data_IF_897866117257
#
_entry.id   IF_897866117257
#
_cell.length_a   1.000
_cell.length_b   1.000
_cell.length_c   1.000
_cell.angle_alpha   90.00
_cell.angle_beta   90.00
_cell.angle_gamma   90.00
#
_symmetry.space_group_name_H-M   'P 1'
#
loop_
_entity.id
_entity.type
_entity.pdbx_description
1 polymer ?
#
# COMPACT_ATOMS: atom_id res chain seq x y z
N UNK A 1 85.42 29.97 -36.86
CA UNK A 1 84.17 30.47 -36.01
C UNK A 1 83.12 30.26 -36.91
N UNK A 2 82.80 29.97 -38.18
CA UNK A 2 81.53 29.89 -38.91
C UNK A 2 81.04 28.01 -38.75
N UNK A 3 81.75 27.10 -38.42
CA UNK A 3 81.45 25.71 -38.47
C UNK A 3 81.16 25.51 -36.91
N UNK A 4 81.87 25.96 -35.36
CA UNK A 4 81.23 26.26 -34.43
C UNK A 4 80.10 26.46 -34.16
N UNK A 5 79.46 27.66 -34.62
CA UNK A 5 78.04 28.31 -34.90
C UNK A 5 77.10 27.32 -35.05
N UNK A 6 77.13 26.55 -35.84
CA UNK A 6 76.30 25.95 -36.62
C UNK A 6 75.68 24.97 -35.70
N UNK A 7 77.27 24.22 -35.42
CA UNK A 7 76.80 22.90 -34.26
C UNK A 7 76.47 23.17 -32.89
N UNK A 8 76.65 24.42 -32.59
CA UNK A 8 76.11 25.10 -31.33
C UNK A 8 74.24 25.50 -31.79
N UNK A 9 73.97 25.82 -32.83
CA UNK A 9 72.51 25.80 -33.15
C UNK A 9 71.81 24.42 -33.21
N UNK A 10 72.51 23.85 -33.77
CA UNK A 10 72.02 22.27 -33.71
C UNK A 10 71.71 21.47 -32.66
N UNK A 11 72.67 21.74 -32.03
CA UNK A 11 72.48 21.29 -30.38
C UNK A 11 71.07 22.05 -29.86
N UNK A 12 71.10 23.16 -29.47
CA UNK A 12 70.22 23.83 -29.16
C UNK A 12 68.79 23.89 -29.28
N UNK A 13 68.47 23.56 -30.69
CA UNK A 13 67.63 23.37 -31.69
C UNK A 13 66.94 21.59 -31.11
N UNK A 14 67.53 21.04 -31.04
CA UNK A 14 67.57 19.70 -30.52
C UNK A 14 67.20 19.32 -29.22
N UNK A 15 67.63 20.84 -27.80
CA UNK A 15 66.99 20.33 -26.73
C UNK A 15 65.70 21.50 -26.38
N UNK A 16 65.18 21.20 -27.42
CA UNK A 16 63.20 21.97 -27.61
C UNK A 16 62.47 20.72 -27.79
N UNK A 17 62.53 19.47 -28.12
CA UNK A 17 62.02 18.49 -28.40
C UNK A 17 61.24 17.77 -27.43
N UNK A 18 61.80 18.00 -25.91
CA UNK A 18 61.71 17.22 -24.78
C UNK A 18 60.93 17.90 -23.54
N UNK A 19 59.99 18.79 -24.11
CA UNK A 19 58.58 18.84 -23.23
C UNK A 19 57.55 19.23 -24.22
N UNK A 20 57.10 17.42 -24.21
CA UNK A 20 55.39 17.57 -24.38
C UNK A 20 54.75 15.88 -24.46
N UNK A 21 55.20 15.93 -22.55
CA UNK A 21 54.18 14.66 -21.95
C UNK A 21 53.56 16.09 -21.24
N UNK A 22 52.68 16.73 -21.56
CA UNK A 22 51.68 17.38 -20.44
C UNK A 22 50.87 16.06 -20.00
N UNK A 23 51.43 15.81 -18.69
CA UNK A 23 51.11 14.80 -18.18
C UNK A 23 49.56 15.15 -17.49
N UNK A 24 48.17 15.48 -18.03
CA UNK A 24 46.98 15.66 -18.17
C UNK A 24 46.77 14.26 -17.40
N UNK A 25 47.55 14.34 -16.04
CA UNK A 25 46.62 13.46 -14.86
C UNK A 25 45.90 14.98 -14.27
N UNK A 26 44.66 14.79 -15.38
CA UNK A 26 43.46 15.44 -14.51
C UNK A 26 43.07 14.14 -13.31
N UNK A 27 43.67 14.42 -12.08
CA UNK A 27 42.88 13.64 -10.99
C UNK A 27 41.57 13.44 -11.26
N UNK A 28 40.98 12.68 -12.21
CA UNK A 28 39.73 12.11 -11.79
C UNK A 28 39.05 12.26 -10.46
N UNK A 29 38.16 13.68 -10.57
CA UNK A 29 37.51 13.62 -9.20
C UNK A 29 36.68 12.92 -9.74
N UNK A 30 36.71 11.59 -8.85
CA UNK A 30 35.30 10.29 -9.34
C UNK A 30 34.07 10.28 -8.72
N UNK A 31 34.20 11.37 -7.80
CA UNK A 31 33.17 11.94 -6.98
C UNK A 31 31.99 12.85 -7.77
N UNK A 32 32.60 12.66 -8.99
CA UNK A 32 31.59 13.83 -10.30
C UNK A 32 30.59 12.97 -10.97
N UNK A 33 31.84 11.66 -10.60
CA UNK A 33 30.81 10.55 -12.05
C UNK A 33 30.28 9.62 -11.56
N UNK A 34 28.71 9.58 -12.29
CA UNK A 34 27.95 8.39 -11.67
C UNK A 34 27.83 7.26 -12.75
N UNK A 35 27.21 6.41 -11.98
CA UNK A 35 27.07 4.73 -12.65
C UNK A 35 25.30 4.40 -12.39
N UNK A 36 25.23 3.44 -13.06
CA UNK A 36 24.05 2.59 -13.02
C UNK A 36 24.11 1.87 -11.23
N UNK A 37 24.49 2.27 -10.76
CA UNK A 37 24.17 1.76 -9.37
C UNK A 37 24.87 3.14 -8.41
N UNK A 38 24.55 4.21 -8.57
CA UNK A 38 24.90 5.21 -8.10
C UNK A 38 23.36 5.55 -7.35
N UNK A 39 23.43 6.06 -5.91
CA UNK A 39 21.96 6.66 -5.22
C UNK A 39 21.21 7.53 -6.24
N UNK A 40 22.02 8.67 -6.61
CA UNK A 40 21.46 9.57 -7.06
C UNK A 40 21.20 8.73 -8.55
N UNK A 41 21.41 8.05 -9.38
CA UNK A 41 21.00 7.84 -10.65
C UNK A 41 19.80 6.90 -10.27
N UNK A 42 19.53 6.30 -8.93
CA UNK A 42 18.10 5.91 -8.66
C UNK A 42 17.55 6.94 -8.35
N UNK A 43 17.53 7.71 -7.25
CA UNK A 43 16.75 9.09 -7.24
C UNK A 43 16.19 9.71 -8.71
N UNK A 44 17.34 10.16 -9.55
CA UNK A 44 16.94 11.08 -10.42
C UNK A 44 16.38 9.89 -12.05
N UNK A 45 16.11 8.56 -11.88
CA UNK A 45 15.36 7.38 -12.19
C UNK A 45 13.71 7.71 -11.93
N UNK A 46 13.96 7.98 -10.92
CA UNK A 46 11.99 7.40 -9.70
C UNK A 46 11.85 9.31 -10.17
N UNK A 47 12.83 10.33 -10.34
CA UNK A 47 12.48 11.42 -10.58
C UNK A 47 11.63 11.98 -11.86
N UNK A 48 11.85 11.11 -12.85
CA UNK A 48 11.87 11.56 -13.91
C UNK A 48 10.70 10.37 -14.80
N UNK A 49 10.40 9.21 -13.64
CA UNK A 49 9.60 8.35 -14.20
C UNK A 49 8.35 9.02 -14.88
N UNK A 50 7.74 8.50 -15.70
CA UNK A 50 6.31 8.83 -16.35
C UNK A 50 5.08 8.37 -15.17
N UNK A 51 5.19 9.55 -14.23
CA UNK A 51 3.57 9.53 -13.02
C UNK A 51 2.59 8.52 -13.25
N UNK A 52 2.54 7.94 -12.59
CA UNK A 52 1.43 6.78 -13.24
C UNK A 52 -0.14 7.03 -12.13
N UNK A 53 0.61 7.69 -11.17
CA UNK A 53 -0.06 7.34 -9.67
C UNK A 53 -1.49 8.30 -9.42
N UNK A 54 -1.53 9.45 -11.05
CA UNK A 54 -3.26 10.07 -10.61
C UNK A 54 -4.09 8.90 -10.62
N UNK A 55 -4.50 8.27 -9.95
CA UNK A 55 -6.34 7.78 -10.26
C UNK A 55 -6.98 8.67 -10.07
N UNK A 56 -7.56 8.66 -10.89
CA UNK A 56 -9.24 9.32 -11.28
C UNK A 56 -10.32 8.45 -11.42
N UNK A 57 -11.43 9.05 -11.99
CA UNK A 57 -12.57 8.25 -12.56
C UNK A 57 -12.32 7.47 -13.65
N UNK A 58 -11.16 7.64 -14.45
CA UNK A 58 -11.13 6.67 -15.39
C UNK A 58 -9.57 5.84 -15.24
N UNK A 59 -8.74 6.32 -14.76
CA UNK A 59 -7.22 5.33 -14.00
C UNK A 59 -7.45 4.76 -13.17
N UNK A 60 -7.65 3.60 -12.87
CA UNK A 60 -7.69 2.67 -11.42
C UNK A 60 -6.29 2.02 -10.97
N UNK A 61 -4.90 2.25 -11.76
CA UNK A 61 -3.77 1.42 -11.77
C UNK A 61 -2.82 2.28 -11.99
N UNK A 62 -1.86 1.95 -10.40
CA UNK A 62 -0.80 2.75 -10.65
C UNK A 62 0.50 2.49 -11.93
N UNK A 63 0.18 1.48 -12.40
CA UNK A 63 1.30 0.55 -13.20
C UNK A 63 1.53 1.25 -14.37
N UNK A 64 0.48 2.04 -15.25
CA UNK A 64 0.31 2.82 -16.50
C UNK A 64 -0.13 3.82 -16.61
N UNK A 65 -0.25 4.53 -17.20
CA UNK A 65 -1.29 6.33 -17.64
C UNK A 65 -1.98 5.51 -18.46
N UNK A 66 -3.53 5.87 -18.52
CA UNK A 66 -4.32 5.86 -20.29
C UNK A 66 -3.78 7.21 -20.80
N UNK A 67 -3.51 7.20 -21.76
CA UNK A 67 -3.44 8.36 -22.64
C UNK A 67 -4.49 8.99 -23.15
N UNK A 68 -4.72 9.75 -23.29
CA UNK A 68 -5.70 10.67 -23.84
C UNK A 68 -5.49 11.67 -25.00
N UNK A 69 -6.54 11.36 -26.08
CA UNK A 69 -8.14 11.33 -26.03
C UNK A 69 -8.24 9.59 -25.58
N UNK A 70 -8.98 9.68 -24.61
CA UNK A 70 -9.52 8.22 -24.52
C UNK A 70 -11.28 8.38 -24.42
N UNK A 71 -12.09 7.15 -24.81
CA UNK A 71 -13.43 7.25 -25.00
C UNK A 71 -14.23 6.12 -23.85
N UNK A 72 -14.54 6.54 -22.83
CA UNK A 72 -15.29 5.62 -21.86
C UNK A 72 -17.05 5.69 -22.38
N UNK A 73 -17.53 4.55 -21.27
CA UNK A 73 -18.71 4.06 -21.01
C UNK A 73 -19.37 4.18 -19.75
N UNK A 74 -19.49 5.08 -19.18
CA UNK A 74 -19.77 5.51 -17.88
C UNK A 74 -21.30 5.26 -17.33
N UNK A 75 -21.57 4.37 -16.38
CA UNK A 75 -23.03 3.68 -16.03
C UNK A 75 -23.66 3.58 -17.86
N UNK A 76 -23.37 3.02 -18.75
CA UNK A 76 -24.02 2.78 -20.32
C UNK A 76 -24.14 4.66 -20.98
N UNK A 77 -23.79 5.53 -20.40
CA UNK A 77 -23.35 6.52 -21.12
C UNK A 77 -21.87 7.05 -21.61
N UNK A 78 -21.43 6.78 -23.19
CA UNK A 78 -20.40 7.26 -23.83
C UNK A 78 -20.17 8.50 -23.51
N UNK A 79 -18.65 8.64 -23.16
CA UNK A 79 -18.17 9.84 -23.10
C UNK A 79 -16.60 10.01 -24.03
N UNK A 80 -15.93 10.86 -24.34
CA UNK A 80 -15.02 11.14 -25.16
C UNK A 80 -14.53 11.96 -23.78
N UNK A 81 -12.93 11.50 -23.39
CA UNK A 81 -12.27 12.49 -22.41
C UNK A 81 -11.07 12.87 -22.94
N UNK A 82 -10.93 14.13 -23.51
CA UNK A 82 -10.31 14.62 -24.06
C UNK A 82 -8.80 15.18 -24.08
N UNK A 83 -9.13 15.23 -22.04
CA UNK A 83 -8.52 16.04 -21.15
C UNK A 83 -8.73 16.13 -19.61
N UNK A 84 -8.05 16.01 -18.86
CA UNK A 84 -8.05 15.75 -17.49
C UNK A 84 -9.14 16.45 -16.70
N UNK A 85 -9.57 17.75 -17.20
CA UNK A 85 -11.11 18.41 -17.21
C UNK A 85 -12.19 17.72 -17.65
N UNK A 86 -11.95 16.99 -18.55
CA UNK A 86 -13.27 15.65 -18.64
C UNK A 86 -13.22 15.03 -17.66
N UNK A 87 -12.66 14.79 -16.81
CA UNK A 87 -12.96 13.88 -15.70
C UNK A 87 -14.12 14.06 -14.79
N UNK A 88 -14.63 14.89 -14.88
CA UNK A 88 -15.67 15.80 -13.80
C UNK A 88 -16.83 15.99 -14.79
N UNK A 89 -16.66 15.38 -16.38
CA UNK A 89 -17.67 15.23 -16.92
C UNK A 89 -18.39 13.40 -16.67
N UNK A 90 -17.41 12.32 -16.43
CA UNK A 90 -17.43 11.00 -15.74
C UNK A 90 -17.90 10.86 -14.78
N UNK A 91 -17.17 11.47 -13.23
CA UNK A 91 -17.62 11.72 -12.17
C UNK A 91 -19.24 12.18 -12.28
N UNK A 92 -19.55 13.23 -12.71
CA UNK A 92 -20.84 13.88 -12.99
C UNK A 92 -21.94 12.71 -13.43
N UNK A 93 -21.34 11.76 -14.11
CA UNK A 93 -22.75 10.28 -14.61
C UNK A 93 -22.61 9.53 -13.76
N UNK A 94 -21.42 9.30 -12.82
CA UNK A 94 -21.66 8.09 -11.55
C UNK A 94 -22.13 8.96 -10.02
N UNK A 95 -22.22 9.99 -10.08
CA UNK A 95 -22.67 10.96 -9.11
C UNK A 95 -24.38 10.79 -9.40
N UNK A 96 -24.91 10.59 -10.45
CA UNK A 96 -25.94 11.09 -10.98
C UNK A 96 -27.38 9.74 -9.94
N UNK A 97 -26.61 9.05 -9.38
CA UNK A 97 -27.36 7.97 -8.33
C UNK A 97 -26.31 7.43 -7.25
N UNK A 98 -27.06 7.81 -5.93
CA UNK A 98 -25.95 7.33 -4.82
C UNK A 98 -26.34 5.49 -4.75
N UNK A 99 -27.13 4.82 -5.10
CA UNK A 99 -27.41 3.77 -5.12
C UNK A 99 -27.08 3.10 -5.80
N UNK A 100 -26.84 2.77 -7.15
CA UNK A 100 -26.44 2.65 -8.37
C UNK A 100 -24.76 2.13 -7.95
N UNK A 101 -24.33 0.67 -8.88
CA UNK A 101 -23.15 0.44 -9.34
C UNK A 101 -22.74 1.28 -9.99
N UNK A 102 -20.75 1.78 -9.92
CA UNK A 102 -20.74 2.84 -11.02
C UNK A 102 -19.20 2.00 -11.70
N UNK A 103 -20.27 1.98 -12.92
CA UNK A 103 -19.32 0.92 -13.72
C UNK A 103 -18.90 1.99 -15.20
N UNK A 104 -17.37 1.24 -15.29
CA UNK A 104 -17.15 2.24 -16.26
C UNK A 104 -16.13 1.17 -17.61
N UNK A 105 -16.15 1.33 -18.69
CA UNK A 105 -15.72 0.10 -19.66
C UNK A 105 -15.15 1.23 -20.47
N UNK A 106 -13.67 1.04 -21.01
CA UNK A 106 -13.37 1.50 -21.87
C UNK A 106 -13.88 1.19 -23.57
N UNK A 107 -14.01 2.08 -24.75
CA UNK A 107 -13.40 2.29 -25.99
C UNK A 107 -12.50 2.16 -26.46
N UNK A 108 -12.63 0.28 -27.00
CA UNK A 108 -11.12 0.03 -27.51
C UNK A 108 -11.00 0.50 -29.04
N UNK A 109 -9.88 0.50 -29.98
CA UNK A 109 -8.59 0.63 -28.80
C UNK A 109 -7.91 1.70 -27.82
N UNK A 110 -7.38 1.54 -26.82
CA UNK A 110 -6.84 2.40 -25.70
C UNK A 110 -5.67 2.47 -25.90
N UNK A 111 -4.60 3.69 -25.43
CA UNK A 111 -3.29 3.47 -25.24
C UNK A 111 -2.91 3.68 -23.66
N UNK A 112 -2.23 2.85 -23.62
CA UNK A 112 -0.88 3.34 -22.08
C UNK A 112 0.02 3.28 -22.07
N UNK A 113 0.30 4.19 -21.03
CA UNK A 113 1.79 4.63 -21.00
C UNK A 113 2.27 4.33 -19.84
N UNK A 114 3.56 3.45 -19.82
CA UNK A 114 4.19 2.89 -18.93
C UNK A 114 5.28 4.11 -18.16
N UNK A 115 6.03 3.77 -17.03
CA UNK A 115 7.14 4.72 -16.31
C UNK A 115 8.00 4.96 -17.46
N UNK A 116 8.65 4.19 -18.50
CA UNK A 116 9.59 4.56 -19.41
C UNK A 116 9.00 5.38 -20.80
N UNK A 117 8.08 6.03 -20.14
CA UNK A 117 6.70 6.61 -21.61
C UNK A 117 6.85 6.00 -23.05
N UNK A 118 6.54 4.58 -22.73
CA UNK A 118 6.80 3.53 -23.84
C UNK A 118 5.07 3.74 -24.13
N UNK A 119 4.75 3.40 -25.14
CA UNK A 119 3.19 3.29 -25.53
C UNK A 119 2.57 1.63 -25.85
N UNK A 120 1.48 1.69 -25.56
CA UNK A 120 1.65 0.12 -25.60
C UNK A 120 -0.37 0.69 -26.44
N UNK A 121 -0.59 0.23 -27.46
CA UNK A 121 -2.29 0.08 -27.72
C UNK A 121 -2.97 -1.44 -27.27
N UNK A 122 -4.03 -1.01 -26.83
CA UNK A 122 -4.46 -2.03 -25.82
C UNK A 122 -6.12 -2.14 -26.70
N UNK A 123 -6.37 -2.98 -27.61
CA UNK A 123 -7.26 -3.48 -28.45
C UNK A 123 -8.62 -4.26 -27.97
N UNK A 124 -8.21 -4.73 -26.77
CA UNK A 124 -9.70 -5.06 -26.00
C UNK A 124 -9.52 -5.04 -24.41
N UNK A 125 -10.46 -5.38 -23.93
CA UNK A 125 -11.03 -5.78 -22.67
C UNK A 125 -9.80 -6.48 -21.96
N UNK A 126 -9.83 -8.06 -22.24
CA UNK A 126 -9.29 -9.27 -22.20
C UNK A 126 -7.72 -8.66 -22.28
N UNK A 127 -7.24 -7.81 -23.30
CA UNK A 127 -5.88 -7.78 -23.72
C UNK A 127 -5.58 -6.70 -22.30
N UNK A 128 -6.41 -5.36 -22.07
CA UNK A 128 -6.67 -4.65 -20.46
C UNK A 128 -6.12 -5.22 -19.57
N UNK A 129 -7.46 -6.45 -19.05
CA UNK A 129 -7.20 -7.21 -17.67
C UNK A 129 -5.92 -7.98 -17.95
N UNK A 130 -5.32 -8.36 -18.97
CA UNK A 130 -4.43 -9.47 -19.16
C UNK A 130 -2.96 -8.13 -18.52
N UNK A 131 -2.58 -7.30 -19.37
CA UNK A 131 -2.05 -6.13 -18.84
C UNK A 131 -2.05 -5.99 -17.68
N UNK A 132 -3.10 -5.63 -16.82
CA UNK A 132 -3.41 -5.07 -15.17
C UNK A 132 -3.02 -5.89 -14.37
N UNK A 133 -3.21 -7.34 -14.52
CA UNK A 133 -3.19 -8.63 -13.64
C UNK A 133 -1.53 -8.60 -14.06
N UNK A 134 -0.74 -8.76 -14.92
CA UNK A 134 0.43 -8.67 -14.92
C UNK A 134 1.62 -7.35 -14.61
N UNK A 135 0.70 -6.59 -13.79
CA UNK A 135 1.55 -5.82 -13.10
C UNK A 135 1.87 -6.43 -11.55
N UNK A 136 3.18 -5.75 -11.68
CA UNK A 136 3.91 -6.25 -10.67
C UNK A 136 4.29 -4.82 -10.27
N UNK A 137 3.72 -3.80 -9.48
CA UNK A 137 3.88 -2.02 -9.12
C UNK A 137 5.07 -2.46 -8.09
N UNK A 138 5.77 -1.66 -8.29
CA UNK A 138 6.91 -1.28 -7.22
C UNK A 138 7.28 0.01 -7.43
N UNK A 139 6.99 1.06 -6.65
CA UNK A 139 6.82 2.75 -6.60
C UNK A 139 8.19 3.01 -6.50
N UNK A 140 8.74 3.22 -7.53
CA UNK A 140 10.16 3.96 -7.48
C UNK A 140 9.61 5.13 -8.02
N UNK A 141 8.61 6.41 -8.17
CA UNK A 141 8.36 7.72 -8.83
C UNK A 141 8.79 8.62 -7.74
N UNK A 142 9.18 9.62 -8.05
CA UNK A 142 8.87 11.43 -7.01
C UNK A 142 7.98 11.81 -7.64
N UNK A 143 6.92 12.86 -7.20
CA UNK A 143 6.19 13.21 -7.69
C UNK A 143 6.93 14.67 -7.99
N UNK A 144 6.50 15.10 -9.59
CA UNK A 144 6.79 16.71 -10.08
C UNK A 144 6.41 17.56 -9.24
N UNK A 145 5.01 17.55 -8.50
CA UNK A 145 4.90 18.37 -7.69
C UNK A 145 5.58 18.79 -6.08
N UNK A 146 6.52 18.03 -6.24
CA UNK A 146 7.32 17.80 -5.03
C UNK A 146 8.61 18.36 -5.80
N UNK A 147 9.42 17.80 -6.41
CA UNK A 147 10.52 18.51 -7.51
C UNK A 147 10.46 17.56 -8.24
N UNK A 148 10.74 19.13 -9.47
CA UNK A 148 11.08 19.03 -11.12
C UNK A 148 11.75 19.38 -11.14
N UNK A 149 12.87 18.56 -12.12
CA UNK A 149 13.51 19.28 -12.47
C UNK A 149 13.60 20.58 -13.91
N UNK A 150 14.25 21.11 -13.76
CA UNK A 150 13.64 22.42 -14.98
C UNK A 150 14.75 22.22 -16.17
N UNK A 151 14.43 21.90 -17.06
CA UNK A 151 14.93 21.41 -18.45
C UNK A 151 15.36 22.86 -19.27
N UNK A 152 16.05 22.95 -20.47
CA UNK A 152 16.87 22.00 -20.52
C UNK A 152 18.14 21.47 -19.50
N UNK A 153 18.73 20.40 -19.56
CA UNK A 153 20.16 20.09 -18.73
C UNK A 153 20.96 19.24 -20.15
N UNK A 154 22.46 19.27 -19.34
CA UNK A 154 23.49 19.27 -20.08
C UNK A 154 23.77 18.20 -19.56
N UNK A 155 23.95 16.51 -20.11
CA UNK A 155 24.70 15.22 -19.43
C UNK A 155 26.09 14.87 -20.40
N UNK A 156 27.24 14.45 -19.78
CA UNK A 156 28.37 14.28 -20.44
C UNK A 156 28.41 12.57 -20.19
N UNK A 157 28.09 11.68 -20.93
CA UNK A 157 27.88 10.01 -20.85
C UNK A 157 29.81 10.11 -21.15
N UNK A 158 29.70 9.01 -20.50
CA UNK A 158 31.18 8.04 -21.10
C UNK A 158 31.25 6.70 -21.03
N UNK A 159 31.53 6.08 -22.11
CA UNK A 159 32.13 4.08 -21.78
C UNK A 159 33.38 3.86 -21.70
N UNK A 160 33.07 3.72 -20.98
CA UNK A 160 34.78 2.60 -20.31
C UNK A 160 35.05 1.40 -20.96
N UNK A 161 34.59 0.72 -21.68
CA UNK A 161 34.80 -0.23 -22.82
C UNK A 161 35.10 0.19 -23.84
N UNK A 162 34.39 1.29 -24.63
CA UNK A 162 34.94 2.35 -26.17
C UNK A 162 35.61 3.60 -25.67
N UNK A 163 35.95 3.81 -24.39
CA UNK A 163 36.42 5.28 -24.37
C UNK A 163 36.37 6.12 -25.15
N UNK A 164 34.74 6.40 -25.17
CA UNK A 164 33.98 6.86 -26.06
C UNK A 164 33.55 8.15 -24.81
N UNK A 165 33.63 9.56 -25.43
CA UNK A 165 32.67 10.59 -24.65
C UNK A 165 31.95 11.15 -25.17
N UNK A 166 30.49 11.24 -25.20
CA UNK A 166 29.35 12.20 -25.34
C UNK A 166 28.46 12.97 -24.74
N UNK A 167 28.32 14.04 -25.39
CA UNK A 167 27.32 15.43 -24.95
C UNK A 167 25.61 15.02 -25.02
N UNK A 168 24.78 15.21 -24.12
CA UNK A 168 23.42 15.12 -24.36
C UNK A 168 23.04 16.31 -24.21
N UNK A 169 21.99 16.72 -24.87
CA UNK A 169 21.14 18.03 -24.41
C UNK A 169 19.90 17.47 -24.08
N UNK A 170 19.53 17.47 -22.76
CA UNK A 170 18.09 16.91 -22.42
C UNK A 170 17.24 18.21 -22.28
N UNK A 171 15.75 17.56 -22.88
CA UNK A 171 14.87 18.53 -22.60
C UNK A 171 13.48 17.98 -22.16
N UNK A 172 13.54 16.92 -21.70
CA UNK A 172 11.98 16.43 -21.14
C UNK A 172 12.39 15.42 -20.15
N UNK A 173 11.89 15.19 -19.04
CA UNK A 173 12.19 13.80 -18.49
C UNK A 173 12.36 12.60 -18.77
N UNK A 174 10.92 12.22 -19.92
CA UNK A 174 11.39 10.58 -20.68
C UNK A 174 12.78 10.98 -21.40
N UNK A 175 13.57 11.92 -21.89
CA UNK A 175 14.87 11.96 -22.60
C UNK A 175 15.80 11.38 -21.31
N UNK A 176 15.78 12.11 -20.10
CA UNK A 176 16.65 11.83 -18.82
C UNK A 176 16.55 10.23 -18.61
N UNK A 177 15.19 9.86 -18.30
CA UNK A 177 15.01 8.62 -17.58
C UNK A 177 15.03 7.34 -18.48
N UNK A 178 15.18 7.70 -20.19
CA UNK A 178 15.65 6.42 -20.80
C UNK A 178 16.79 5.95 -21.38
N UNK A 179 17.36 7.42 -20.58
CA UNK A 179 18.97 7.33 -20.70
C UNK A 179 19.49 7.00 -19.63
N UNK A 180 19.21 7.06 -18.18
CA UNK A 180 19.27 6.05 -16.84
C UNK A 180 18.73 5.01 -16.88
N UNK A 181 17.71 4.30 -17.25
CA UNK A 181 17.27 3.10 -17.08
C UNK A 181 18.39 2.12 -18.19
N UNK A 182 18.76 2.85 -19.17
CA UNK A 182 19.45 2.11 -20.00
C UNK A 182 21.02 1.64 -20.01
N UNK A 183 21.23 2.83 -18.84
CA UNK A 183 22.61 2.46 -18.36
C UNK A 183 23.26 1.15 -18.19
N UNK A 184 24.47 1.04 -18.88
CA UNK A 184 25.57 -0.25 -18.83
C UNK A 184 25.97 -0.10 -18.13
N UNK A 185 26.63 -1.60 -17.59
CA UNK A 185 27.81 -1.35 -16.34
C UNK A 185 29.38 -0.78 -16.49
N UNK A 186 29.37 -0.66 -17.65
CA UNK A 186 30.63 0.03 -18.55
C UNK A 186 30.10 1.76 -18.59
N UNK A 187 28.88 2.56 -18.74
CA UNK A 187 28.39 3.81 -18.89
C UNK A 187 28.67 4.47 -17.30
N UNK A 188 29.21 4.93 -17.57
CA UNK A 188 28.63 6.55 -16.80
C UNK A 188 28.38 8.01 -17.56
N UNK A 189 27.98 8.48 -16.50
CA UNK A 189 27.32 9.89 -16.83
C UNK A 189 28.15 11.18 -15.72
N UNK A 190 28.00 12.45 -16.17
CA UNK A 190 28.18 13.72 -15.40
C UNK A 190 27.25 14.73 -15.73
N UNK A 191 26.59 15.40 -14.66
CA UNK A 191 25.57 16.44 -15.11
C UNK A 191 26.45 17.96 -15.20
N UNK A 192 26.33 18.87 -15.75
CA UNK A 192 26.76 19.97 -16.29
C UNK A 192 25.95 20.83 -15.40
N UNK A 193 26.53 20.95 -13.87
CA UNK A 193 25.50 21.71 -13.36
C UNK A 193 26.43 23.69 -13.60
N UNK A 194 25.56 24.67 -13.22
CA UNK A 194 24.27 24.55 -12.21
C UNK A 194 23.06 23.41 -13.42
N UNK A 195 22.37 23.04 -12.51
CA UNK A 195 21.19 23.01 -12.87
C UNK A 195 19.61 23.43 -11.70
N UNK A 196 18.56 23.96 -12.51
CA UNK A 196 17.17 24.22 -11.80
C UNK A 196 16.31 23.45 -11.20
N UNK A 197 15.67 23.25 -10.05
CA UNK A 197 14.92 22.30 -9.55
C UNK A 197 13.45 23.33 -9.38
N UNK A 198 12.30 22.47 -9.74
CA UNK A 198 11.23 23.38 -8.67
C UNK A 198 10.93 22.90 -8.19
N UNK A 199 10.66 22.95 -6.47
CA UNK A 199 10.20 22.35 -5.64
C UNK A 199 8.46 22.38 -4.82
N UNK A 200 7.67 22.13 -4.63
CA UNK A 200 6.48 21.96 -4.14
C UNK A 200 5.59 22.65 -5.00
N UNK A 201 6.39 22.78 -7.01
CA UNK A 201 5.16 23.78 -7.59
C UNK A 201 5.48 24.70 -8.00
N UNK A 202 6.49 25.44 -7.22
CA UNK A 202 6.44 26.83 -6.90
C UNK A 202 7.70 27.33 -6.94
N UNK A 203 8.88 26.72 -5.72
CA UNK A 203 9.57 27.37 -5.08
C UNK A 203 11.18 26.87 -6.53
N UNK A 204 11.82 27.92 -7.28
CA UNK A 204 12.69 27.85 -7.60
C UNK A 204 14.71 27.80 -7.28
N UNK A 205 15.02 26.49 -7.18
CA UNK A 205 16.17 26.20 -6.68
C UNK A 205 17.80 26.32 -7.42
N UNK A 206 18.49 27.19 -7.78
CA UNK A 206 20.09 26.28 -8.22
C UNK A 206 20.64 25.38 -7.33
N UNK A 207 21.58 24.05 -7.66
CA UNK A 207 22.46 23.24 -7.30
C UNK A 207 23.34 23.28 -8.59
N UNK A 208 24.63 23.12 -7.20
CA UNK A 208 25.88 23.14 -8.16
C UNK A 208 26.58 21.78 -8.04
N UNK A 209 26.35 21.03 -7.41
CA UNK A 209 26.59 19.59 -7.40
C UNK A 209 26.16 18.29 -7.18
N UNK A 210 26.42 16.66 -7.48
CA UNK A 210 25.68 15.80 -6.79
C UNK A 210 24.79 15.83 -5.35
N UNK A 211 25.89 16.44 -4.32
CA UNK A 211 25.43 16.28 -3.16
C UNK A 211 24.45 17.33 -2.57
N UNK A 212 24.79 18.75 -3.55
CA UNK A 212 23.39 19.59 -3.30
C UNK A 212 21.87 19.31 -4.33
N UNK A 213 22.30 18.34 -5.04
CA UNK A 213 20.48 17.77 -6.16
C UNK A 213 20.36 17.26 -5.20
N UNK A 214 21.72 16.06 -4.23
CA UNK A 214 20.28 14.92 -3.95
C UNK A 214 19.83 15.28 -2.56
N UNK A 215 20.82 16.26 -1.73
CA UNK A 215 19.88 16.95 -1.09
C UNK A 215 18.56 17.77 -0.84
N UNK A 216 18.62 18.37 -2.42
CA UNK A 216 17.65 19.33 -2.57
C UNK A 216 16.37 18.38 -2.85
N UNK A 217 16.45 17.23 -3.54
CA UNK A 217 15.37 16.31 -3.69
C UNK A 217 15.13 16.11 -2.57
N UNK A 218 15.60 14.93 -1.78
CA UNK A 218 15.27 14.41 -0.62
C UNK A 218 14.71 15.39 0.31
N UNK A 219 15.46 16.85 0.39
CA UNK A 219 14.43 18.12 1.29
C UNK A 219 13.01 17.89 0.97
N UNK A 220 13.11 18.33 -0.69
CA UNK A 220 11.78 18.74 -1.44
C UNK A 220 10.88 17.52 -1.08
N UNK A 221 11.38 16.41 -1.33
CA UNK A 221 10.38 15.21 -0.77
C UNK A 221 9.84 15.09 0.88
N UNK A 222 10.54 15.17 1.74
CA UNK A 222 10.51 15.36 2.61
C UNK A 222 9.50 16.73 3.30
N UNK A 223 9.78 17.87 2.38
CA UNK A 223 9.10 18.94 2.78
C UNK A 223 8.12 19.16 1.98
N UNK A 224 7.08 18.54 0.90
CA UNK A 224 6.10 18.38 0.16
C UNK A 224 4.81 18.34 0.67
N UNK A 225 4.92 17.33 2.35
CA UNK A 225 4.10 17.36 2.65
C UNK A 225 3.49 18.14 3.94
N UNK A 226 2.78 19.20 3.65
CA UNK A 226 2.09 20.25 4.76
C UNK A 226 0.97 20.71 4.13
N UNK A 227 -0.08 19.97 3.38
CA UNK A 227 -1.52 19.61 3.50
C UNK A 227 -2.30 18.00 3.00
N UNK A 228 -3.28 17.96 4.11
CA UNK A 228 -2.80 16.13 3.86
C UNK A 228 -2.94 15.42 3.36
N UNK A 229 -1.76 14.21 2.97
CA UNK A 229 -1.42 13.23 2.23
C UNK A 229 -2.48 12.20 1.95
N UNK A 230 -3.45 11.71 0.97
CA UNK A 230 -3.56 10.84 0.46
C UNK A 230 -2.03 9.92 0.49
N UNK A 231 -1.96 8.75 1.86
CA UNK A 231 -0.70 7.83 1.51
C UNK A 231 -0.47 7.24 0.14
N UNK A 232 0.51 7.46 -0.42
CA UNK A 232 1.72 6.43 -1.68
C UNK A 232 2.09 5.38 -0.63
N UNK A 233 1.15 4.41 -0.91
CA UNK A 233 1.65 2.42 -0.36
C UNK A 233 0.78 2.40 0.56
N UNK A 234 0.04 1.41 1.45
CA UNK A 234 -0.79 0.66 1.70
C UNK A 234 0.19 1.01 3.58
N UNK A 235 0.05 1.90 4.50
CA UNK A 235 0.65 2.56 5.48
C UNK A 235 -0.16 1.36 6.69
N UNK A 236 -0.64 -0.03 6.10
CA UNK A 236 -0.69 -1.16 7.09
C UNK A 236 0.39 -1.66 7.18
N UNK A 237 0.68 -1.83 8.72
CA UNK A 237 1.93 -2.39 9.10
C UNK A 237 2.32 -3.61 8.47
N UNK A 238 1.40 -4.37 7.70
CA UNK A 238 2.09 -5.59 7.22
C UNK A 238 2.27 -6.70 8.57
N UNK A 239 2.12 -6.44 9.49
CA UNK A 239 2.32 -7.05 10.45
C UNK A 239 1.65 -8.71 10.56
N UNK A 240 1.81 -9.76 11.05
CA UNK A 240 1.17 -11.02 10.38
C UNK A 240 0.38 -11.26 9.64
N UNK A 241 0.80 -11.30 8.42
CA UNK A 241 -0.25 -11.63 7.61
C UNK A 241 -0.16 -12.67 7.08
N UNK A 242 0.58 -13.20 7.41
CA UNK A 242 0.63 -14.90 6.62
C UNK A 242 -0.20 -15.65 7.06
N UNK A 243 -0.93 -16.55 6.42
CA UNK A 243 -2.37 -16.95 6.59
C UNK A 243 -3.41 -16.06 6.93
N UNK A 244 -3.43 -14.96 7.00
CA UNK A 244 -4.44 -13.83 7.18
C UNK A 244 -5.34 -13.71 6.12
N UNK A 245 -6.60 -14.58 6.37
CA UNK A 245 -8.02 -14.88 5.48
C UNK A 245 -9.28 -13.78 5.16
N UNK A 246 -9.27 -12.64 6.37
CA UNK A 246 -10.04 -11.98 6.52
C UNK A 246 -9.36 -10.63 6.83
N UNK A 247 -9.49 -9.41 6.40
CA UNK A 247 -8.87 -8.18 7.00
C UNK A 247 -9.36 -6.86 7.38
N UNK A 248 -10.21 -6.44 8.14
CA UNK A 248 -10.91 -5.19 8.40
C UNK A 248 -10.74 -4.63 9.17
N UNK A 249 -9.78 -2.96 8.83
CA UNK A 249 -9.30 -1.87 9.69
C UNK A 249 -10.63 -1.08 9.58
N UNK A 250 -11.68 -1.35 9.19
CA UNK A 250 -12.40 -0.45 9.54
C UNK A 250 -12.46 1.92 9.34
N UNK A 251 -11.68 1.49 8.03
CA UNK A 251 -11.52 2.84 7.81
C UNK A 251 -11.95 3.65 7.38
N UNK A 252 -13.15 4.08 7.92
CA UNK A 252 -14.03 4.92 6.67
C UNK A 252 -14.81 4.05 5.18
N UNK A 253 -14.75 2.80 5.80
CA UNK A 253 -15.32 1.79 5.04
C UNK A 253 -15.52 0.34 5.28
N UNK A 254 -15.91 -0.84 4.86
CA UNK A 254 -16.15 -2.12 5.77
C UNK A 254 -15.58 -3.12 4.57
N UNK A 255 -14.48 -2.50 4.12
CA UNK A 255 -13.53 -3.34 2.77
C UNK A 255 -12.75 -5.11 3.86
N UNK A 256 -12.78 -5.82 3.36
CA UNK A 256 -12.08 -7.07 3.67
C UNK A 256 -10.75 -6.82 2.68
N UNK A 257 -9.34 -6.72 3.46
CA UNK A 257 -8.15 -6.27 2.36
C UNK A 257 -7.96 -7.51 1.59
N UNK A 258 -8.11 -8.86 2.13
CA UNK A 258 -7.97 -10.23 1.54
C UNK A 258 -8.61 -10.51 0.46
N UNK A 259 -10.39 -8.70 0.24
CA UNK A 259 -10.68 -8.92 -1.19
C UNK A 259 -12.08 -10.01 -1.47
N UNK A 260 -12.64 -10.33 -0.18
CA UNK A 260 -13.90 -10.72 -0.19
C UNK A 260 -15.01 -10.02 0.00
N UNK A 261 -16.05 -10.17 -1.01
CA UNK A 261 -17.18 -9.12 -0.48
C UNK A 261 -17.86 -8.61 0.48
N UNK A 262 -18.16 -7.52 0.83
CA UNK A 262 -18.79 -7.16 2.27
C UNK A 262 -20.18 -6.45 2.28
N UNK A 263 -21.13 -6.77 2.67
CA UNK A 263 -22.59 -6.18 2.52
C UNK A 263 -22.91 -5.61 3.65
N UNK A 264 -23.01 -4.26 3.62
CA UNK A 264 -23.21 -3.25 4.69
C UNK A 264 -24.47 -2.87 5.36
N UNK A 265 -25.62 -2.42 5.96
CA UNK A 265 -26.50 -1.50 5.96
C UNK A 265 -26.40 -0.29 5.76
N UNK A 266 -27.41 0.45 5.23
CA UNK A 266 -27.19 1.88 4.42
C UNK A 266 -27.02 2.83 5.77
N UNK A 267 -27.13 2.51 6.79
CA UNK A 267 -27.02 3.25 8.05
C UNK A 267 -25.80 2.90 9.33
N UNK A 268 -24.73 2.36 8.32
CA UNK A 268 -23.44 1.97 9.24
C UNK A 268 -22.59 3.44 9.11
N UNK A 269 -22.09 3.46 10.28
CA UNK A 269 -21.36 4.58 11.20
C UNK A 269 -19.94 4.32 11.33
N UNK A 270 -19.30 5.34 11.55
CA UNK A 270 -17.54 4.87 11.49
C UNK A 270 -17.61 5.84 12.75
N UNK A 271 -17.12 5.62 14.00
CA UNK A 271 -16.51 6.49 14.96
C UNK A 271 -14.56 6.21 15.24
N UNK A 272 -13.66 6.58 16.36
CA UNK A 272 -12.53 6.83 16.67
C UNK A 272 -12.88 5.44 16.87
N UNK A 273 -11.26 5.03 16.80
CA UNK A 273 -10.82 3.85 17.08
C UNK A 273 -10.09 4.13 18.45
N UNK A 274 -9.44 2.98 19.26
CA UNK A 274 -8.41 3.22 20.22
C UNK A 274 -7.70 4.09 20.88
N UNK A 275 -6.93 4.41 19.48
CA UNK A 275 -5.62 5.80 19.17
C UNK A 275 -6.43 7.07 19.28
N UNK A 276 -7.52 7.19 18.76
CA UNK A 276 -8.30 8.47 18.66
C UNK A 276 -7.96 8.69 17.16
N UNK A 277 -8.08 7.61 16.17
CA UNK A 277 -7.86 8.15 15.04
C UNK A 277 -9.80 7.79 14.03
N UNK A 278 -9.83 9.42 14.18
CA UNK A 278 -11.09 9.54 13.52
C UNK A 278 -11.99 8.45 12.15
N UNK A 279 -13.06 7.70 12.32
CA UNK A 279 -13.73 6.95 11.03
C UNK A 279 -12.98 5.77 11.44
N UNK A 280 -11.82 5.16 12.28
CA UNK A 280 -11.09 4.16 12.26
C UNK A 280 -11.45 2.61 12.91
N UNK A 281 -12.75 3.08 13.13
CA UNK A 281 -13.42 2.16 13.96
C UNK A 281 -15.09 2.01 13.82
N UNK A 282 -15.99 0.91 13.51
CA UNK A 282 -16.83 0.69 13.08
C UNK A 282 -18.39 0.73 14.33
N UNK A 283 -19.45 1.19 14.08
CA UNK A 283 -20.06 1.45 15.53
C UNK A 283 -21.28 0.58 15.38
N UNK A 284 -22.32 -0.33 15.93
CA UNK A 284 -23.20 -1.08 15.53
C UNK A 284 -24.21 -0.34 16.71
N UNK A 285 -25.84 -0.70 16.39
CA UNK A 285 -26.76 0.16 17.53
C UNK A 285 -27.61 -1.28 17.49
N UNK A 286 -27.15 -2.60 17.47
CA UNK A 286 -27.88 -3.87 18.04
C UNK A 286 -29.00 -4.09 16.84
N UNK A 287 -29.09 -3.39 16.01
CA UNK A 287 -30.00 -3.73 14.67
C UNK A 287 -29.02 -3.91 13.14
N UNK A 288 -27.85 -3.79 13.40
CA UNK A 288 -27.21 -3.88 12.53
C UNK A 288 -26.43 -5.18 12.08
N UNK A 289 -25.51 -5.58 10.92
CA UNK A 289 -24.74 -6.50 10.75
C UNK A 289 -24.24 -6.13 9.33
N UNK A 290 -22.82 -6.96 9.75
CA UNK A 290 -22.13 -6.86 8.19
C UNK A 290 -22.41 -8.02 7.88
N UNK A 291 -22.03 -8.87 6.34
CA UNK A 291 -21.92 -9.87 5.47
C UNK A 291 -20.71 -9.87 5.01
N UNK A 292 -19.88 -10.93 5.40
CA UNK A 292 -18.36 -10.95 4.52
C UNK A 292 -18.90 -12.36 3.35
N UNK A 293 -18.69 -12.30 1.98
CA UNK A 293 -19.09 -13.70 1.31
C UNK A 293 -18.33 -14.03 1.65
N UNK A 294 -18.37 -15.87 1.53
CA UNK A 294 -17.88 -17.29 1.49
C UNK A 294 -16.64 -17.02 0.00
N UNK A 295 -15.38 -17.24 0.07
CA UNK A 295 -14.78 -17.56 -0.97
C UNK A 295 -13.83 -18.44 -0.73
N UNK A 296 -13.07 -19.30 -1.83
CA UNK A 296 -11.79 -20.29 -1.74
C UNK A 296 -11.20 -19.96 -0.76
N UNK A 297 -10.81 -18.63 -0.38
CA UNK A 297 -9.45 -18.45 -0.07
C UNK A 297 -10.06 -18.25 1.79
N UNK A 298 -10.93 -17.63 2.20
CA UNK A 298 -11.41 -17.38 3.22
C UNK A 298 -12.09 -18.57 3.82
N UNK A 299 -12.27 -19.99 3.44
CA UNK A 299 -13.33 -20.97 3.97
C UNK A 299 -12.62 -21.12 5.20
N UNK A 300 -13.15 -21.33 6.12
CA UNK A 300 -12.76 -21.90 7.16
C UNK A 300 -13.86 -23.42 7.43
N UNK A 301 -12.88 -24.36 7.59
CA UNK A 301 -14.06 -26.04 7.90
C UNK A 301 -13.17 -27.05 8.63
N UNK A 302 -13.97 -27.91 9.31
CA UNK A 302 -13.88 -28.43 10.61
C UNK A 302 -12.11 -28.88 9.85
N UNK A 303 -11.44 -29.28 10.93
CA UNK A 303 -10.16 -29.79 11.00
C UNK A 303 -9.14 -28.56 10.40
N UNK A 304 -9.46 -27.66 10.60
CA UNK A 304 -9.00 -26.77 9.87
C UNK A 304 -8.04 -25.41 11.15
N UNK A 305 -7.05 -25.26 11.47
CA UNK A 305 -6.50 -24.35 12.28
C UNK A 305 -6.89 -22.94 12.19
N UNK A 306 -7.46 -22.40 13.34
CA UNK A 306 -7.69 -21.12 13.15
C UNK A 306 -7.59 -20.03 14.18
N UNK A 307 -7.37 -18.59 13.88
CA UNK A 307 -7.77 -18.02 14.59
C UNK A 307 -8.20 -16.13 14.73
N UNK A 308 -8.96 -16.00 15.39
CA UNK A 308 -9.77 -14.48 15.54
C UNK A 308 -9.59 -13.71 16.26
N UNK A 309 -8.92 -12.69 15.56
CA UNK A 309 -8.34 -11.27 16.15
C UNK A 309 -9.15 -10.03 16.69
N UNK A 310 -9.52 -9.56 17.07
CA UNK A 310 -9.91 -8.07 17.10
C UNK A 310 -10.22 -7.31 18.34
N UNK A 311 -10.57 -5.73 18.12
CA UNK A 311 -10.82 -4.86 18.86
C UNK A 311 -11.97 -4.44 19.46
N UNK A 312 -12.87 -4.57 20.48
CA UNK A 312 -13.99 -4.15 20.86
C UNK A 312 -13.86 -2.89 22.33
N UNK A 313 -15.37 -2.56 21.93
CA UNK A 313 -15.58 -1.05 22.68
C UNK A 313 -17.63 -1.83 23.36
N UNK A 314 -17.68 -1.72 23.90
CA UNK A 314 -19.15 -2.42 24.58
C UNK A 314 -19.94 -1.35 24.86
N UNK A 315 -21.19 -0.93 24.54
CA UNK A 315 -21.78 -0.04 24.82
C UNK A 315 -23.20 -0.34 25.47
N UNK A 316 -23.30 -1.91 25.40
CA UNK A 316 -24.83 -2.57 25.80
C UNK A 316 -24.54 -2.89 27.41
N UNK A 317 -25.78 -2.49 27.91
CA UNK A 317 -26.10 -2.48 29.88
C UNK A 317 -26.92 -3.53 30.51
N UNK A 318 -27.27 -4.11 29.46
CA UNK A 318 -28.49 -5.53 29.93
C UNK A 318 -27.71 -6.79 30.21
N UNK A 319 -27.49 -7.04 30.79
CA UNK A 319 -26.99 -8.28 31.27
C UNK A 319 -26.98 -9.83 30.43
N UNK A 320 -28.42 -9.50 30.25
CA UNK A 320 -28.86 -10.98 29.50
C UNK A 320 -28.93 -11.14 28.01
N UNK A 321 -28.16 -9.89 27.33
CA UNK A 321 -28.18 -10.17 25.80
C UNK A 321 -26.76 -10.95 25.14
N UNK A 322 -27.55 -11.67 23.99
CA UNK A 322 -25.95 -12.27 23.91
C UNK A 322 -25.81 -11.37 22.31
N UNK A 323 -24.73 -11.18 22.21
CA UNK A 323 -24.44 -10.01 21.01
C UNK A 323 -23.21 -10.91 20.66
N UNK A 324 -23.11 -11.38 18.94
CA UNK A 324 -22.28 -11.90 18.08
C UNK A 324 -21.42 -10.78 17.90
N UNK A 325 -20.34 -10.58 18.01
CA UNK A 325 -19.22 -10.23 17.50
C UNK A 325 -18.49 -10.29 16.06
N UNK A 326 -18.32 -11.55 15.49
CA UNK A 326 -17.78 -12.49 14.89
C UNK A 326 -18.44 -13.70 14.86
N UNK A 327 -19.36 -13.96 13.47
CA UNK A 327 -19.58 -15.84 13.07
C UNK A 327 -19.73 -16.18 12.22
N UNK A 328 -19.47 -17.42 11.82
CA UNK A 328 -19.62 -17.98 10.84
C UNK A 328 -21.17 -18.89 10.49
N UNK A 329 -21.89 -18.80 9.31
CA UNK A 329 -23.29 -19.03 9.47
C UNK A 329 -23.94 -18.46 10.30
N UNK A 330 -25.46 -18.38 9.75
CA UNK A 330 -26.56 -17.75 10.27
C UNK A 330 -27.83 -18.65 10.96
N UNK A 331 -27.94 -19.94 9.95
CA UNK A 331 -28.37 -20.98 10.50
C UNK A 331 -28.75 -22.01 11.24
N UNK A 332 -27.68 -21.57 12.45
CA UNK A 332 -27.99 -23.10 13.39
C UNK A 332 -27.25 -24.14 13.11
N UNK A 333 -26.83 -24.58 11.76
CA UNK A 333 -26.52 -25.73 11.46
C UNK A 333 -25.13 -26.43 11.56
N UNK A 334 -24.14 -25.52 11.27
CA UNK A 334 -22.24 -25.55 11.40
C UNK A 334 -22.12 -24.27 11.31
N UNK A 335 -21.50 -24.03 12.00
CA UNK A 335 -20.19 -22.08 12.29
C UNK A 335 -20.02 -22.38 13.73
N UNK A 336 -19.42 -21.21 14.42
CA UNK A 336 -18.72 -20.89 15.30
C UNK A 336 -19.43 -19.11 15.08
N UNK A 337 -19.46 -18.68 16.87
CA UNK A 337 -19.33 -17.39 16.84
C UNK A 337 -18.26 -17.18 18.02
N UNK A 338 -17.83 -15.57 17.96
CA UNK A 338 -17.29 -14.86 18.60
C UNK A 338 -17.75 -14.07 19.19
N UNK A 339 -18.55 -13.87 20.82
CA UNK A 339 -19.68 -13.04 20.65
C UNK A 339 -19.10 -12.71 22.63
N UNK A 340 -20.41 -11.86 23.36
CA UNK A 340 -20.07 -11.40 24.65
C UNK A 340 -21.74 -11.96 24.85
N UNK A 341 -21.58 -12.42 26.47
CA UNK A 341 -23.12 -12.69 27.15
C UNK A 341 -22.89 -12.37 28.59
N UNK A 342 -24.15 -12.83 29.16
CA UNK A 342 -23.86 -13.09 30.52
C UNK A 342 -23.27 -11.65 31.31
N UNK A 343 -23.38 -10.25 31.15
CA UNK A 343 -23.04 -9.55 31.48
C UNK A 343 -21.27 -9.00 30.73
N UNK A 344 -21.29 -9.12 29.34
CA UNK A 344 -20.55 -8.70 28.57
C UNK A 344 -18.97 -9.28 28.39
N UNK A 345 -19.50 -10.69 28.71
CA UNK A 345 -18.34 -11.49 28.84
C UNK A 345 -18.23 -12.19 27.64
N UNK A 346 -16.96 -12.31 27.49
CA UNK A 346 -16.24 -12.65 25.89
C UNK A 346 -16.28 -14.21 26.38
N UNK A 347 -16.95 -14.88 24.60
CA UNK A 347 -17.21 -15.67 24.58
C UNK A 347 -16.79 -16.35 23.50
N UNK A 348 -16.81 -17.97 23.08
CA UNK A 348 -16.22 -18.46 21.72
C UNK A 348 -16.97 -19.46 21.75
N UNK A 349 -17.83 -20.15 20.90
CA UNK A 349 -18.97 -21.65 21.05
C UNK A 349 -18.81 -21.70 19.40
N UNK A 350 -19.37 -22.96 19.27
CA UNK A 350 -19.49 -23.93 17.91
C UNK A 350 -21.11 -23.93 18.01
N UNK A 351 -21.75 -24.00 16.57
CA UNK A 351 -23.64 -24.59 16.38
C UNK A 351 -23.30 -26.15 15.71
N UNK A 352 -24.58 -26.48 15.36
CA UNK A 352 -25.69 -26.09 16.59
C UNK A 352 -25.16 -26.38 18.05
N UNK A 353 -26.16 -25.68 18.33
CA UNK A 353 -26.39 -26.28 20.28
C UNK A 353 -25.02 -26.65 20.57
N UNK A 354 -24.23 -25.71 21.12
CA UNK A 354 -22.95 -26.45 22.25
C UNK A 354 -24.14 -26.26 23.76
N UNK A 355 -24.14 -27.84 24.06
CA UNK A 355 -23.89 -28.20 25.40
C UNK A 355 -22.74 -27.65 26.12
N UNK A 356 -23.22 -27.43 27.10
CA UNK A 356 -21.84 -26.11 27.94
C UNK A 356 -20.49 -26.56 28.13
N UNK A 357 -19.93 -27.56 27.00
CA UNK A 357 -18.99 -28.42 26.78
C UNK A 357 -18.36 -27.74 25.49
N UNK A 358 -19.06 -26.90 24.28
CA UNK A 358 -18.39 -26.75 23.44
C UNK A 358 -18.40 -24.81 22.88
N UNK A 359 -18.15 -24.90 24.58
CA UNK A 359 -17.71 -22.94 24.17
C UNK A 359 -16.44 -22.75 25.21
N UNK A 360 -15.85 -21.64 25.34
CA UNK A 360 -15.18 -21.18 25.96
C UNK A 360 -15.26 -19.85 26.84
N UNK A 361 -15.36 -19.05 27.75
CA UNK A 361 -15.20 -18.12 27.92
C UNK A 361 -14.42 -17.41 29.04
N UNK A 362 -14.16 -16.07 28.89
CA UNK A 362 -13.32 -15.00 30.08
C UNK A 362 -13.60 -15.65 30.90
N UNK A 363 -12.97 -16.42 32.13
CA UNK A 363 -13.35 -16.80 33.55
C UNK A 363 -13.27 -15.91 34.62
N UNK A 364 -12.30 -14.89 34.41
CA UNK A 364 -11.93 -13.71 34.45
C UNK A 364 -12.58 -12.73 35.26
N UNK A 365 -13.38 -11.97 33.65
CA UNK A 365 -13.89 -11.29 33.26
C UNK A 365 -15.35 -11.28 34.03
N UNK A 366 -15.91 -12.52 34.08
CA UNK A 366 -17.38 -13.30 35.19
C UNK A 366 -16.78 -12.51 36.71
N UNK A 367 -15.68 -12.63 37.08
CA UNK A 367 -15.30 -12.31 38.28
C UNK A 367 -15.10 -10.67 38.52
N UNK A 368 -15.37 -10.20 37.67
CA UNK A 368 -14.85 -8.70 38.08
C UNK A 368 -16.08 -7.41 37.62
N UNK A 369 -16.77 -6.92 38.46
CA UNK A 369 -17.65 -6.45 38.27
C UNK A 369 -17.63 -4.72 37.78
N UNK A 370 -16.25 -4.28 37.37
CA UNK A 370 -15.78 -3.41 36.93
C UNK A 370 -15.52 -3.62 35.27
N UNK A 371 -15.43 -4.89 35.01
CA UNK A 371 -15.02 -5.16 33.50
C UNK A 371 -16.83 -4.91 33.12
N UNK A 372 -17.93 -6.40 33.94
CA UNK A 372 -19.15 -6.31 33.75
C UNK A 372 -19.36 -4.85 33.00
N UNK A 373 -19.53 -4.12 33.77
CA UNK A 373 -20.04 -2.46 33.67
C UNK A 373 -19.37 -1.60 33.09
N UNK A 374 -18.24 -1.99 32.03
CA UNK A 374 -17.52 -1.22 31.45
C UNK A 374 -17.75 -0.78 29.64
N UNK A 375 -18.42 0.09 29.33
CA UNK A 375 -18.76 0.56 28.55
C UNK A 375 -17.91 1.63 27.66
N UNK A 376 -17.05 1.69 28.04
CA UNK A 376 -15.84 2.85 27.94
C UNK A 376 -14.40 2.40 26.95
N UNK A 377 -13.54 1.15 28.19
CA UNK A 377 -12.49 0.75 27.53
C UNK A 377 -12.50 -0.14 26.22
N UNK A 378 -11.44 0.05 25.19
CA UNK A 378 -11.24 -0.86 24.24
C UNK A 378 -10.64 -2.09 24.53
N UNK A 379 -10.92 -3.44 24.60
CA UNK A 379 -10.36 -5.00 25.07
C UNK A 379 -10.02 -5.00 23.47
N UNK A 380 -8.74 -5.72 23.88
CA UNK A 380 -8.25 -6.82 22.61
C UNK A 380 -8.89 -8.17 23.00
N UNK A 381 -9.46 -8.48 22.30
CA UNK A 381 -10.06 -10.47 21.97
C UNK A 381 -9.49 -10.89 21.08
N UNK A 382 -9.02 -12.42 21.23
CA UNK A 382 -7.99 -13.36 20.52
C UNK A 382 -8.69 -14.72 20.85
N UNK A 383 -9.04 -15.23 20.01
CA UNK A 383 -9.77 -16.41 19.89
C UNK A 383 -8.28 -17.51 19.13
N UNK A 384 -8.47 -18.81 19.74
CA UNK A 384 -6.84 -19.30 18.41
C UNK A 384 -7.92 -21.18 19.10
N UNK A 385 -7.97 -21.86 17.87
CA UNK A 385 -8.66 -23.46 17.72
C UNK A 385 -7.81 -24.37 17.19
N UNK A 386 -7.00 -24.81 17.68
CA UNK A 386 -6.02 -25.73 16.83
C UNK A 386 -6.57 -27.19 16.70
N UNK A 387 -6.05 -28.05 15.48
CA UNK A 387 -6.66 -29.29 15.01
C UNK A 387 -7.38 -30.59 15.72
N UNK A 388 -6.67 -30.21 17.08
CA UNK A 388 -7.49 -31.23 18.34
C UNK A 388 -8.54 -30.29 19.32
N UNK A 389 -8.94 -29.33 18.56
CA UNK A 389 -9.92 -28.66 19.09
C UNK A 389 -9.62 -27.74 20.22
N UNK A 390 -8.44 -27.50 20.87
CA UNK A 390 -8.01 -26.95 21.78
C UNK A 390 -8.56 -25.17 21.67
N UNK A 391 -9.29 -24.65 22.36
CA UNK A 391 -9.67 -23.25 22.60
C UNK A 391 -8.84 -22.69 23.27
N UNK A 392 -8.05 -21.44 22.87
CA UNK A 392 -7.59 -20.51 23.55
C UNK A 392 -8.23 -18.74 23.57
N UNK A 393 -8.67 -18.24 24.95
CA UNK A 393 -8.88 -17.27 24.87
C UNK A 393 -7.85 -16.61 25.48
N UNK A 394 -7.43 -15.03 24.56
CA UNK A 394 -6.73 -13.94 25.20
C UNK A 394 -7.70 -13.04 25.29
N UNK A 395 -7.28 -11.99 26.48
CA UNK A 395 -7.55 -10.83 26.62
C UNK A 395 -6.90 -9.85 26.66
N UNK A 396 -6.50 -8.48 26.27
CA UNK A 396 -5.77 -7.55 26.20
C UNK A 396 -3.82 -8.43 26.19
N UNK A 397 -4.00 -8.62 25.26
CA UNK A 397 -2.45 -9.68 25.11
C UNK A 397 -2.47 -11.12 26.53
N UNK A 398 -3.29 -11.39 26.98
CA UNK A 398 -3.02 -12.38 28.11
C UNK A 398 -4.13 -13.10 28.37
N UNK A 399 -3.38 -14.46 27.91
CA UNK A 399 -4.04 -15.81 28.13
C UNK A 399 -5.30 -15.59 29.33
N UNK A 400 -6.41 -15.74 28.90
CA UNK A 400 -7.57 -16.23 30.30
C UNK A 400 -8.15 -17.19 30.70
N UNK A 401 -8.15 -18.28 29.33
CA UNK A 401 -8.79 -19.30 28.95
C UNK A 401 -8.09 -20.77 28.22
N UNK A 402 -8.27 -21.82 28.81
CA UNK A 402 -7.81 -22.79 27.82
C UNK A 402 -9.32 -23.82 27.74
N UNK A 403 -9.39 -24.22 26.91
CA UNK A 403 -10.62 -25.71 27.09
C UNK A 403 -10.70 -26.15 26.15
N UNK A 404 -10.65 -27.65 26.13
CA UNK A 404 -10.61 -28.75 25.00
C UNK A 404 -12.05 -28.95 24.51
N UNK A 405 -12.46 -28.68 23.09
CA UNK A 405 -13.71 -28.41 22.77
C UNK A 405 -14.14 -30.07 22.32
N UNK A 406 -15.25 -30.67 22.31
CA UNK A 406 -15.44 -31.87 22.17
C UNK A 406 -15.08 -32.64 20.51
N UNK A 407 -15.47 -31.59 19.98
CA UNK A 407 -15.36 -31.38 18.17
C UNK A 407 -15.25 -30.10 18.00
N UNK A 408 -15.06 -29.84 16.27
CA UNK A 408 -14.47 -28.55 15.24
C UNK A 408 -15.89 -28.15 15.22
N UNK A 409 -16.34 -29.14 14.92
CA UNK A 409 -18.37 -28.38 13.98
C UNK A 409 -18.74 -27.05 13.66
N UNK A 410 -17.49 -26.38 12.79
CA UNK A 410 -17.49 -25.23 12.43
C UNK A 410 -18.12 -25.56 10.93
N UNK A 411 -18.39 -26.96 9.91
CA UNK A 411 -18.91 -27.53 9.51
C UNK A 411 -17.83 -27.58 7.88
N UNK A 412 -18.45 -28.54 7.19
CA UNK A 412 -17.69 -28.41 6.25
C UNK A 412 -17.64 -27.87 5.14
N UNK A 413 -18.52 -26.78 4.85
CA UNK A 413 -18.83 -26.16 4.14
C UNK A 413 -18.59 -24.80 4.20
N UNK A 414 -18.44 -23.85 2.71
CA UNK A 414 -17.76 -22.73 2.89
C UNK A 414 -18.93 -21.83 3.32
N UNK A 415 -18.83 -20.88 4.32
CA UNK A 415 -19.96 -20.26 4.54
C UNK A 415 -19.58 -19.25 4.82
N UNK A 416 -20.83 -17.99 4.49
CA UNK A 416 -20.98 -16.37 5.28
C UNK A 416 -20.55 -15.88 6.61
N UNK A 417 -19.65 -15.14 6.47
CA UNK A 417 -19.31 -14.56 7.91
C UNK A 417 -20.69 -13.52 8.39
N UNK A 418 -20.55 -13.12 9.43
CA UNK A 418 -21.45 -12.26 10.13
C UNK A 418 -20.67 -11.27 11.03
N UNK A 419 -20.61 -10.07 11.26
CA UNK A 419 -20.08 -8.91 12.15
C UNK A 419 -21.25 -8.41 12.42
N UNK A 420 -21.35 -7.97 13.97
CA UNK A 420 -21.85 -7.00 15.10
C UNK A 420 -23.10 -7.57 15.14
N UNK A 421 -24.33 -8.72 14.94
CA UNK A 421 -25.33 -9.09 15.01
C UNK A 421 -25.86 -8.94 16.28
N UNK A 422 -26.72 -8.36 16.65
CA UNK A 422 -27.42 -8.11 17.69
C UNK A 422 -26.60 -7.44 18.59
N UNK A 423 -25.19 -6.98 18.34
CA UNK A 423 -24.03 -5.90 18.88
C UNK A 423 -24.54 -4.58 18.90
N UNK A 424 -24.48 -4.11 19.98
CA UNK A 424 -24.16 -2.62 20.85
C UNK A 424 -23.26 -2.08 21.20
N UNK A 425 -22.06 -1.50 20.55
CA UNK A 425 -21.25 -1.04 20.55
C UNK A 425 -19.89 -0.70 19.41
N UNK A 426 -18.73 -0.74 19.65
CA UNK A 426 -17.80 -0.73 18.40
C UNK A 426 -17.04 -1.73 18.44
N UNK A 427 -16.61 -1.72 16.97
CA UNK A 427 -15.54 -3.09 16.66
C UNK A 427 -14.27 -2.09 16.33
N UNK A 428 -13.31 -2.75 15.81
CA UNK A 428 -12.22 -2.49 15.43
C UNK A 428 -11.20 -3.15 14.97
N UNK A 429 -10.20 -3.17 14.35
CA UNK A 429 -9.46 -4.03 13.51
C UNK A 429 -9.67 -6.15 13.60
N UNK A 430 -10.76 -6.60 12.66
CA UNK A 430 -11.04 -7.53 12.67
C UNK A 430 -9.78 -8.56 11.77
N UNK A 431 -9.16 -9.39 12.42
CA UNK A 431 -8.72 -10.14 11.50
C UNK A 431 -8.77 -11.75 11.79
N UNK A 432 -9.27 -12.77 10.82
CA UNK A 432 -8.97 -13.60 10.63
C UNK A 432 -7.71 -14.56 9.86
N UNK A 433 -7.57 -15.72 10.68
CA UNK A 433 -6.52 -16.50 10.55
C UNK A 433 -6.45 -18.02 10.04
N UNK A 434 -6.00 -18.73 9.31
CA UNK A 434 -5.74 -20.26 9.24
C UNK A 434 -4.63 -20.68 9.65
N UNK A 435 -4.50 -20.34 10.54
CA UNK A 435 -3.13 -20.99 11.83
C UNK A 435 -3.82 -20.38 13.04
N UNK A 436 -3.10 -21.16 14.11
CA UNK A 436 -3.06 -21.32 15.52
C UNK A 436 -1.49 -19.78 16.16
N UNK A 437 -2.36 -18.45 16.62
CA UNK A 437 -1.86 -17.65 16.39
C UNK A 437 -1.17 -18.14 17.99
N UNK A 438 0.27 -17.71 18.18
CA UNK A 438 1.47 -18.05 19.72
C UNK A 438 0.82 -16.88 20.23
N UNK A 439 1.69 -16.67 21.95
CA UNK A 439 1.25 -15.97 22.81
C UNK A 439 2.12 -14.49 22.81
N UNK A 440 3.41 -14.92 21.70
CA UNK A 440 3.75 -13.74 21.06
C UNK A 440 3.49 -12.79 20.26
N UNK A 441 2.78 -13.48 18.96
CA UNK A 441 1.95 -13.17 18.01
C UNK A 441 1.02 -12.24 18.32
N UNK A 442 -0.18 -12.95 19.61
CA UNK A 442 -0.94 -12.34 20.45
C UNK A 442 -0.34 -10.59 21.12
N UNK A 443 0.36 -10.92 21.67
CA UNK A 443 1.03 -9.92 22.19
C UNK A 443 1.67 -8.69 21.44
N UNK A 444 2.01 -9.47 20.09
CA UNK A 444 2.27 -8.26 19.32
C UNK A 444 1.09 -7.48 18.46
N UNK A 445 0.15 -8.32 18.30
CA UNK A 445 -1.53 -7.38 17.91
C UNK A 445 -2.26 -5.96 18.70
N UNK A 446 -1.82 -6.80 19.81
CA UNK A 446 -2.36 -6.36 21.45
C UNK A 446 -1.41 -5.11 21.62
N UNK A 447 -0.16 -4.83 21.60
CA UNK A 447 0.57 -3.59 21.28
C UNK A 447 0.68 -2.79 20.13
N UNK A 448 0.16 -3.54 18.75
CA UNK A 448 -0.07 -2.98 18.05
C UNK A 448 -0.82 -1.52 17.95
N UNK A 449 -0.60 -0.60 17.21
CA UNK A 449 -1.03 1.03 16.92
C UNK A 449 -2.68 0.63 15.77
N UNK A 450 -3.61 1.26 16.67
CA UNK A 450 -5.01 1.02 15.55
C UNK A 450 -4.61 1.64 14.08
N UNK A 451 -5.00 0.65 13.23
CA UNK A 451 -4.87 0.33 11.58
C UNK A 451 -6.35 0.77 11.62
N UNK A 452 -5.41 2.22 10.85
CA UNK A 452 -7.21 3.45 9.94
C UNK A 452 -6.69 3.37 8.65
N UNK A 453 -6.02 2.31 8.25
CA UNK A 453 -5.58 2.11 6.32
C UNK A 453 -6.80 1.33 5.56
N UNK A 454 -6.83 1.65 4.23
CA UNK A 454 -7.96 0.97 3.35
C UNK A 454 -7.21 0.24 2.18
N UNK A 455 -6.19 -0.54 2.69
CA UNK A 455 -5.37 -0.86 1.61
C UNK A 455 -3.87 -2.04 2.86
N UNK A 456 -3.67 -3.37 2.02
CA UNK A 456 -2.79 -4.19 2.81
C UNK A 456 -2.04 -3.94 1.34
N UNK A 457 -0.39 -4.24 2.33
CA UNK A 457 0.78 -4.41 0.91
C UNK A 457 0.95 -5.83 0.88
#
# INVERSE_FOLDING_TARGET
MKSYIKIAIYILLASFITIACQDDSVTENNNDALGPTSQLTAILTALTANESTEINVIDSTACFNIKLPVGVVANGQQITVSSENDYAAVEAVFNQSNDDIDQLTYVYPITVVYANYSEFEVGSEQEYNTILNACNFNPQYISSNCVAINFPITVFGYNSGFQMENTYELTTDAELYNILLNLSANEYYAISYPITLTLNGQQMITVNSNTELEQAIVNGVTNCSNEPTEPVGCQNPGVLTQDLVIYMPFSNNVYDLKGAAVTAPADTTFVADRNNNAKCAISFNGSQSLQIASTAANALVDGDELSISLWFRMQNTVGGDFEALFSKSNNNAAGFYLAVYDGNTPMFGLTPNAPQYNQIWDDNWNQDPDLWQDTTNWHHLVITLNVNYEAKLYRDGILQNTEALINGAIGTDALAYFIGQDFTGYLDDLRVYKKVLSATEVQTLFELEGDCNTCLE
#
